data_IF_053821015892
#
_entry.id   IF_053821015892
#
_cell.length_a   1.000
_cell.length_b   1.000
_cell.length_c   1.000
_cell.angle_alpha   90.00
_cell.angle_beta   90.00
_cell.angle_gamma   90.00
#
_symmetry.space_group_name_H-M   'P 1'
#
loop_
_entity.id
_entity.type
_entity.pdbx_description
1 polymer ?
#
# COMPACT_ATOMS: atom_id res chain seq x y z
N UNK A 1 33.82 5.61 -34.68
CA UNK A 1 33.64 4.74 -33.36
C UNK A 1 31.86 5.81 -33.80
N UNK A 2 31.05 6.13 -34.87
CA UNK A 2 29.79 6.19 -34.47
C UNK A 2 28.59 6.49 -33.48
N UNK A 3 28.44 7.70 -32.87
CA UNK A 3 27.81 6.88 -31.70
C UNK A 3 26.10 6.52 -32.38
N UNK A 4 25.91 5.42 -32.75
CA UNK A 4 24.71 4.94 -32.75
C UNK A 4 23.48 5.40 -32.42
N UNK A 5 22.58 5.80 -32.98
CA UNK A 5 21.11 6.88 -32.71
C UNK A 5 20.80 6.04 -31.39
N UNK A 6 20.88 6.86 -30.59
CA UNK A 6 20.66 6.48 -29.19
C UNK A 6 19.10 5.87 -29.01
N UNK A 7 19.20 4.74 -28.93
CA UNK A 7 17.40 4.01 -29.00
C UNK A 7 16.74 4.45 -27.55
N UNK A 8 15.78 5.16 -27.76
CA UNK A 8 14.82 5.77 -26.73
C UNK A 8 14.41 5.11 -26.37
N UNK A 9 14.65 3.88 -25.00
CA UNK A 9 13.44 2.89 -24.34
C UNK A 9 11.99 3.64 -24.70
N UNK A 10 11.12 3.05 -25.06
CA UNK A 10 9.91 3.20 -24.71
C UNK A 10 9.32 2.33 -23.36
N UNK A 11 9.05 3.19 -22.45
CA UNK A 11 8.38 2.27 -21.25
C UNK A 11 7.42 2.78 -21.06
N UNK A 12 6.22 1.05 -20.73
CA UNK A 12 4.85 1.33 -20.71
C UNK A 12 4.72 0.85 -19.09
N UNK A 13 4.35 1.95 -18.00
CA UNK A 13 4.34 1.34 -17.07
C UNK A 13 2.49 0.99 -16.95
N UNK A 14 2.24 0.35 -16.57
CA UNK A 14 1.06 -0.18 -15.76
C UNK A 14 0.74 -0.47 -14.03
N UNK A 15 -0.79 0.19 -13.89
CA UNK A 15 -0.61 0.51 -12.46
C UNK A 15 -2.36 -0.02 -12.64
N UNK A 16 -2.79 -0.41 -11.34
CA UNK A 16 -4.62 -0.88 -11.40
C UNK A 16 -4.94 0.55 -11.58
N UNK A 17 -4.73 1.30 -10.69
CA UNK A 17 -5.15 3.08 -10.57
C UNK A 17 -4.31 3.87 -10.56
N UNK A 18 -4.10 4.73 -11.68
CA UNK A 18 -3.57 5.72 -11.32
C UNK A 18 -3.92 6.78 -10.05
N UNK A 19 -3.70 6.89 -9.29
CA UNK A 19 -5.08 7.74 -8.12
C UNK A 19 -3.34 8.01 -7.07
N UNK A 20 -3.79 9.39 -6.24
CA UNK A 20 -2.68 10.09 -5.14
C UNK A 20 -2.45 9.09 -4.14
N UNK A 21 -0.94 8.49 -4.12
CA UNK A 21 -0.70 7.92 -3.05
C UNK A 21 0.95 7.04 -3.46
N UNK A 22 1.69 6.59 -2.64
CA UNK A 22 2.73 6.45 -2.55
C UNK A 22 3.36 5.51 -3.84
N UNK A 23 2.62 4.65 -4.39
CA UNK A 23 3.38 3.51 -5.34
C UNK A 23 2.76 4.55 -6.97
N UNK A 24 1.36 5.69 -6.96
CA UNK A 24 1.62 6.45 -7.97
C UNK A 24 2.97 7.59 -7.86
N UNK A 25 3.18 7.71 -6.65
CA UNK A 25 4.26 9.23 -6.51
C UNK A 25 5.60 8.71 -6.94
N UNK A 26 6.09 7.04 -6.43
CA UNK A 26 7.35 6.33 -6.35
C UNK A 26 7.53 6.54 -8.50
N UNK A 27 6.18 5.88 -8.92
CA UNK A 27 5.73 5.60 -10.47
C UNK A 27 6.33 7.11 -11.49
N UNK A 28 5.71 7.75 -10.84
CA UNK A 28 5.58 9.03 -11.75
C UNK A 28 7.07 10.16 -11.40
N UNK A 29 7.55 9.91 -10.53
CA UNK A 29 8.71 10.63 -10.03
C UNK A 29 10.18 9.98 -10.80
N UNK A 30 10.12 8.10 -10.26
CA UNK A 30 11.40 8.06 -11.27
C UNK A 30 11.42 7.90 -12.66
N UNK A 31 9.89 8.09 -13.26
CA UNK A 31 9.99 7.88 -14.88
C UNK A 31 9.99 9.23 -15.10
N UNK A 32 10.14 10.58 -14.14
CA UNK A 32 10.52 11.69 -14.47
C UNK A 32 11.80 11.97 -14.70
N UNK A 33 12.31 11.54 -14.18
CA UNK A 33 13.89 11.09 -13.79
C UNK A 33 14.67 10.70 -14.97
N UNK A 34 14.10 9.35 -15.08
CA UNK A 34 14.37 8.50 -16.18
C UNK A 34 14.08 9.20 -17.62
N UNK A 35 12.82 9.73 -17.78
CA UNK A 35 12.68 10.68 -19.31
C UNK A 35 14.00 12.02 -19.25
N UNK A 36 14.04 12.47 -18.13
CA UNK A 36 14.91 13.13 -18.96
C UNK A 36 17.04 12.67 -19.07
N UNK A 37 16.61 11.25 -18.95
CA UNK A 37 18.20 10.67 -19.23
C UNK A 37 17.44 10.18 -20.73
N UNK A 38 16.69 10.20 -21.44
CA UNK A 38 16.19 10.24 -22.73
C UNK A 38 15.32 9.04 -23.28
N UNK A 39 14.74 8.42 -21.74
CA UNK A 39 13.78 7.49 -21.84
C UNK A 39 12.36 7.83 -22.54
N UNK A 40 11.52 6.94 -22.99
CA UNK A 40 9.88 7.65 -23.11
C UNK A 40 9.35 6.81 -22.43
N UNK A 41 8.17 7.90 -21.72
CA UNK A 41 7.35 7.02 -20.77
C UNK A 41 5.75 7.05 -20.66
N UNK A 42 5.40 6.16 -20.68
CA UNK A 42 3.30 6.20 -20.99
C UNK A 42 3.13 5.24 -19.44
N UNK A 43 2.07 6.01 -19.17
CA UNK A 43 1.18 5.20 -18.02
C UNK A 43 -0.09 4.48 -18.53
N UNK A 44 -0.18 3.34 -18.14
CA UNK A 44 -1.91 2.68 -18.39
C UNK A 44 -2.20 2.22 -16.96
N UNK A 45 -3.08 3.15 -16.54
CA UNK A 45 -4.55 3.00 -15.89
C UNK A 45 -4.92 1.94 -15.76
N UNK A 46 -5.01 0.70 -15.77
CA UNK A 46 -6.13 -0.19 -16.13
C UNK A 46 -7.37 -0.01 -15.88
N UNK A 47 -7.74 0.91 -14.53
CA UNK A 47 -8.96 1.61 -14.23
C UNK A 47 -8.96 3.06 -14.44
N UNK A 48 -10.55 3.64 -14.54
CA UNK A 48 -10.49 5.31 -14.35
C UNK A 48 -8.97 5.75 -13.96
N UNK A 49 -8.13 6.63 -14.12
CA UNK A 49 -7.66 6.96 -13.30
C UNK A 49 -7.94 8.14 -12.71
N UNK A 50 -7.21 8.89 -11.75
CA UNK A 50 -8.48 9.91 -10.39
C UNK A 50 -7.55 11.06 -11.35
N UNK A 51 -8.42 12.05 -11.86
CA UNK A 51 -8.12 13.24 -12.20
C UNK A 51 -6.54 14.03 -12.05
N UNK A 52 -6.57 14.19 -10.30
CA UNK A 52 -5.44 14.68 -9.66
C UNK A 52 -4.16 13.71 -9.96
N UNK A 53 -3.99 12.84 -10.32
CA UNK A 53 -2.66 11.68 -10.22
C UNK A 53 -2.63 12.15 -11.98
N UNK A 54 -3.97 11.99 -12.66
CA UNK A 54 -3.39 12.10 -14.17
C UNK A 54 -2.90 13.90 -14.09
N UNK A 55 -3.37 14.56 -14.02
CA UNK A 55 -2.58 16.36 -13.78
C UNK A 55 -0.94 16.32 -13.33
N UNK A 56 -0.34 15.35 -12.33
CA UNK A 56 0.64 15.07 -11.87
C UNK A 56 1.29 14.57 -12.60
N UNK A 57 0.68 13.21 -13.17
CA UNK A 57 1.13 12.87 -13.96
C UNK A 57 1.93 13.65 -15.54
N UNK A 58 0.84 14.41 -15.84
CA UNK A 58 0.90 15.37 -17.50
C UNK A 58 1.95 16.21 -16.79
N UNK A 59 2.02 16.63 -15.59
CA UNK A 59 3.07 18.01 -15.03
C UNK A 59 4.49 16.89 -14.66
N UNK A 60 4.57 16.31 -14.89
CA UNK A 60 5.91 15.04 -14.84
C UNK A 60 6.43 15.12 -16.25
N UNK A 61 5.53 15.13 -17.85
CA UNK A 61 5.43 14.85 -19.12
C UNK A 61 5.29 13.25 -19.61
N UNK A 62 4.11 12.97 -18.13
CA UNK A 62 4.23 11.42 -18.59
C UNK A 62 2.91 11.26 -19.53
N UNK A 63 2.70 10.85 -20.56
CA UNK A 63 1.32 10.37 -21.42
C UNK A 63 0.90 9.46 -19.80
N UNK A 64 -0.96 9.36 -20.52
CA UNK A 64 -2.51 8.50 -19.33
C UNK A 64 -2.83 7.87 -20.07
N UNK A 65 -2.77 7.34 -19.86
CA UNK A 65 -4.13 6.26 -20.56
C UNK A 65 -4.80 5.85 -19.64
N UNK A 66 -6.11 6.06 -20.35
CA UNK A 66 -7.39 5.58 -19.29
C UNK A 66 -7.68 4.64 -19.86
N UNK A 67 -7.07 3.03 -19.29
CA UNK A 67 -7.88 1.26 -19.61
C UNK A 67 -9.45 1.04 -19.23
N UNK A 68 -10.10 1.76 -18.75
CA UNK A 68 -11.52 1.77 -18.29
C UNK A 68 -12.17 2.64 -19.62
N UNK A 69 -11.87 3.14 -20.28
CA UNK A 69 -12.28 3.60 -21.48
C UNK A 69 -12.11 3.12 -22.63
N UNK A 70 -11.01 2.54 -22.54
CA UNK A 70 -10.58 1.39 -23.72
C UNK A 70 -11.28 -0.07 -23.78
N UNK A 71 -12.55 -0.05 -24.57
CA UNK A 71 -13.19 -1.38 -24.49
C UNK A 71 -12.70 -2.48 -25.45
N UNK A 72 -11.46 -2.63 -25.70
CA UNK A 72 -10.97 -3.29 -27.00
C UNK A 72 -9.61 -4.10 -25.96
N UNK A 73 -8.95 -5.22 -26.11
CA UNK A 73 -8.43 -5.74 -25.61
C UNK A 73 -6.62 -5.36 -26.75
N UNK A 74 -7.30 -5.44 -28.00
CA UNK A 74 -6.36 -5.04 -29.37
C UNK A 74 -5.65 -3.56 -28.71
N UNK A 75 -6.17 -2.56 -27.82
CA UNK A 75 -5.74 -1.36 -27.86
C UNK A 75 -4.25 -1.64 -26.66
N UNK A 76 -4.75 -2.52 -25.60
CA UNK A 76 -3.57 -2.76 -24.83
C UNK A 76 -2.58 -3.82 -25.01
N UNK A 77 -2.93 -4.63 -26.03
CA UNK A 77 -2.13 -5.49 -26.63
C UNK A 77 -1.18 -4.29 -27.58
N UNK A 78 -1.49 -3.81 -28.67
CA UNK A 78 -0.86 -2.28 -29.03
C UNK A 78 0.12 -1.97 -28.21
N UNK A 79 -0.36 -1.07 -27.01
CA UNK A 79 0.57 -0.53 -26.01
C UNK A 79 1.44 -1.21 -25.95
N UNK A 80 1.56 -2.92 -25.57
CA UNK A 80 2.17 -3.68 -24.77
C UNK A 80 3.04 -3.99 -26.34
N UNK A 81 2.90 -4.27 -27.41
CA UNK A 81 3.46 -4.24 -28.72
C UNK A 81 4.64 -3.15 -28.90
N UNK A 82 4.10 -1.96 -28.40
CA UNK A 82 5.15 -1.00 -29.13
C UNK A 82 6.05 -0.76 -28.01
N UNK A 83 5.49 -1.03 -26.49
CA UNK A 83 6.38 -0.86 -25.63
C UNK A 83 8.21 -2.06 -26.01
N UNK A 84 9.35 -1.58 -25.39
CA UNK A 84 10.45 -1.81 -25.29
C UNK A 84 10.68 -2.90 -24.03
N UNK A 85 9.92 -2.26 -22.61
CA UNK A 85 9.60 -3.19 -21.55
C UNK A 85 8.42 -2.53 -20.89
N UNK A 86 7.40 -3.74 -20.61
CA UNK A 86 6.12 -3.32 -19.87
C UNK A 86 6.67 -3.48 -18.23
N UNK A 87 6.47 -2.04 -17.97
CA UNK A 87 6.30 -1.98 -15.93
C UNK A 87 5.56 -1.96 -15.40
N UNK A 88 5.05 -2.97 -14.12
CA UNK A 88 4.00 -3.09 -13.82
C UNK A 88 4.26 -2.58 -12.32
N UNK A 89 3.44 -2.05 -11.51
CA UNK A 89 3.25 -1.41 -10.36
C UNK A 89 2.54 -1.98 -9.50
N UNK A 90 2.72 -3.11 -8.91
CA UNK A 90 2.19 -4.09 -8.07
C UNK A 90 2.25 -4.15 -6.94
N UNK A 91 0.79 -4.41 -6.63
CA UNK A 91 -0.03 -5.23 -5.18
C UNK A 91 -1.26 -5.82 -5.98
N UNK A 92 -1.56 -7.03 -4.38
CA UNK A 92 -2.75 -8.11 -4.99
C UNK A 92 -3.91 -7.07 -4.96
N UNK A 93 -4.21 -7.33 -6.52
CA UNK A 93 -5.61 -6.62 -6.88
C UNK A 93 -6.05 -7.62 -8.02
N UNK A 94 -7.79 -7.46 -7.54
CA UNK A 94 -8.65 -8.75 -9.14
C UNK A 94 -7.99 -8.07 -10.06
N UNK A 95 -8.26 -6.95 -10.49
CA UNK A 95 -7.90 -6.08 -12.03
C UNK A 95 -6.43 -6.51 -12.22
N UNK A 96 -5.40 -6.09 -11.47
CA UNK A 96 -4.03 -6.84 -12.25
C UNK A 96 -3.53 -8.15 -11.89
N UNK A 97 -4.64 -9.02 -11.67
CA UNK A 97 -4.69 -10.55 -11.66
C UNK A 97 -5.20 -10.75 -12.45
N UNK A 98 -6.53 -10.18 -13.00
CA UNK A 98 -7.23 -10.20 -14.32
C UNK A 98 -6.40 -9.83 -15.45
N UNK A 99 -5.70 -8.94 -15.62
CA UNK A 99 -4.57 -8.37 -16.42
C UNK A 99 -3.40 -9.44 -16.62
N UNK A 100 -2.71 -9.71 -15.81
CA UNK A 100 -1.36 -10.53 -15.56
C UNK A 100 -2.07 -11.97 -16.45
N UNK A 101 -2.60 -12.80 -15.99
CA UNK A 101 -3.49 -14.30 -16.45
C UNK A 101 -3.77 -13.86 -17.93
N UNK A 102 -4.23 -12.90 -18.54
CA UNK A 102 -4.59 -12.60 -19.78
C UNK A 102 -3.33 -13.15 -21.08
N UNK A 103 -3.80 -13.70 -22.33
CA UNK A 103 -2.34 -13.19 -23.02
C UNK A 103 -2.22 -12.33 -23.57
N UNK A 104 -0.40 -11.94 -23.44
CA UNK A 104 -0.42 -11.05 -24.36
C UNK A 104 0.60 -11.34 -25.18
N UNK A 105 1.17 -10.15 -25.95
CA UNK A 105 2.01 -10.15 -26.76
C UNK A 105 3.47 -10.33 -26.23
N UNK A 106 4.09 -10.75 -27.08
CA UNK A 106 5.69 -10.76 -26.46
C UNK A 106 6.54 -10.02 -25.73
N UNK A 107 7.10 -9.44 -24.84
CA UNK A 107 7.35 -8.58 -24.42
C UNK A 107 8.90 -8.46 -23.38
N UNK A 108 9.14 -7.81 -22.31
CA UNK A 108 9.64 -7.72 -21.54
C UNK A 108 9.72 -6.96 -20.07
N UNK A 109 9.13 -7.83 -18.92
CA UNK A 109 8.35 -7.54 -18.11
C UNK A 109 8.83 -7.42 -16.58
N UNK A 110 9.29 -6.42 -16.28
CA UNK A 110 9.27 -5.85 -15.10
C UNK A 110 8.26 -5.48 -14.07
N UNK A 111 8.69 -6.21 -12.77
CA UNK A 111 7.31 -5.89 -11.74
C UNK A 111 8.02 -5.50 -10.15
N UNK A 112 7.86 -3.85 -10.39
CA UNK A 112 7.92 -3.52 -8.92
C UNK A 112 6.95 -3.43 -8.08
N UNK A 113 7.46 -4.37 -6.89
CA UNK A 113 6.19 -4.63 -5.84
C UNK A 113 6.04 -3.11 -4.75
N UNK A 114 5.02 -2.48 -4.54
CA UNK A 114 4.83 -1.58 -3.35
C UNK A 114 4.18 -2.28 -2.45
N UNK A 115 3.85 -3.60 -2.23
CA UNK A 115 3.56 -3.94 -0.96
C UNK A 115 4.39 -5.09 -0.07
N UNK A 116 4.27 -4.58 1.24
CA UNK A 116 5.63 -5.99 1.76
C UNK A 116 5.91 -7.36 1.74
N UNK A 117 4.55 -7.64 1.16
CA UNK A 117 4.33 -9.32 0.82
C UNK A 117 3.97 -10.27 2.19
N UNK A 118 3.58 -9.80 3.02
CA UNK A 118 3.64 -10.71 4.38
C UNK A 118 2.65 -10.88 5.21
N UNK A 119 1.57 -9.78 4.66
CA UNK A 119 -0.20 -9.80 5.26
C UNK A 119 -0.79 -9.64 4.22
N UNK A 120 -1.96 -10.76 4.25
CA UNK A 120 -3.28 -10.38 4.10
C UNK A 120 -3.82 -8.60 3.52
N UNK A 121 -4.46 -8.68 2.39
CA UNK A 121 -4.53 -9.37 1.36
C UNK A 121 -3.16 -9.44 0.26
N UNK A 122 -2.13 -8.93 0.68
CA UNK A 122 -1.25 -8.45 -0.15
C UNK A 122 0.12 -9.66 0.37
N UNK A 123 0.00 -10.70 -0.22
CA UNK A 123 0.51 -11.95 -0.16
C UNK A 123 1.59 -11.87 -1.53
N UNK A 124 2.80 -12.05 -1.68
CA UNK A 124 3.92 -12.54 -2.25
C UNK A 124 3.43 -14.06 -2.73
N UNK A 125 3.51 -14.34 -3.96
CA UNK A 125 3.62 -15.86 -4.59
C UNK A 125 4.70 -16.14 -5.33
N UNK A 126 4.50 -17.49 -5.75
CA UNK A 126 5.51 -17.61 -6.60
C UNK A 126 5.57 -17.76 -7.82
N UNK A 127 3.69 -17.97 -8.05
CA UNK A 127 3.27 -17.48 -9.45
C UNK A 127 3.91 -16.22 -9.68
N UNK A 128 3.25 -14.93 -8.69
CA UNK A 128 3.77 -13.67 -9.49
C UNK A 128 5.34 -13.71 -9.65
N UNK A 129 6.17 -14.17 -8.56
CA UNK A 129 7.45 -14.09 -9.10
C UNK A 129 8.18 -14.56 -9.84
N UNK A 130 7.69 -15.90 -10.70
CA UNK A 130 8.10 -16.41 -11.87
C UNK A 130 7.57 -15.68 -13.12
N UNK A 131 6.04 -14.70 -13.11
CA UNK A 131 6.43 -14.23 -14.13
C UNK A 131 6.77 -13.18 -14.93
N UNK A 132 7.96 -12.46 -14.19
CA UNK A 132 8.27 -11.26 -14.46
C UNK A 132 9.72 -11.69 -15.37
N UNK A 133 10.68 -11.00 -16.44
CA UNK A 133 11.75 -11.22 -16.63
C UNK A 133 12.79 -10.22 -15.25
N UNK A 134 12.01 -9.10 -14.45
CA UNK A 134 13.10 -8.78 -13.63
C UNK A 134 11.74 -8.38 -12.16
N UNK A 135 12.09 -8.98 -11.26
CA UNK A 135 11.58 -8.57 -10.23
C UNK A 135 11.96 -8.02 -9.04
N UNK A 136 11.49 -6.67 -8.41
CA UNK A 136 11.95 -5.38 -8.01
C UNK A 136 11.09 -5.39 -6.44
N UNK A 137 11.84 -5.40 -5.52
CA UNK A 137 11.42 -4.97 -3.85
C UNK A 137 11.56 -3.51 -4.15
N UNK A 138 10.54 -2.66 -3.68
CA UNK A 138 10.40 -1.83 -3.24
C UNK A 138 11.29 -1.14 -1.38
N UNK A 139 11.71 -2.14 -1.25
CA UNK A 139 12.66 -2.32 0.42
C UNK A 139 13.37 -3.05 0.45
N UNK A 140 14.35 -2.95 1.18
CA UNK A 140 15.09 -3.90 1.50
C UNK A 140 14.15 -4.99 2.70
N UNK A 141 13.29 -4.78 3.32
CA UNK A 141 12.25 -5.56 4.22
C UNK A 141 11.51 -6.13 2.74
N UNK A 142 11.01 -5.98 2.01
CA UNK A 142 9.97 -6.43 0.53
C UNK A 142 11.15 -7.43 0.10
N UNK A 143 12.27 -7.50 -0.04
CA UNK A 143 13.29 -8.48 -0.77
C UNK A 143 13.40 -9.41 0.66
N UNK A 144 13.53 -9.55 1.94
CA UNK A 144 13.31 -10.88 2.27
C UNK A 144 12.49 -11.73 2.29
N UNK A 145 11.26 -11.71 1.78
CA UNK A 145 10.53 -12.56 1.40
C UNK A 145 10.77 -13.76 1.06
N UNK A 146 10.70 -14.97 1.04
CA UNK A 146 10.50 -15.84 0.00
C UNK A 146 11.07 -16.52 -0.84
N UNK A 147 9.66 -15.36 -1.77
CA UNK A 147 9.97 -15.51 -3.43
C UNK A 147 10.86 -14.84 -3.78
N UNK A 148 11.46 -14.12 -2.72
CA UNK A 148 13.17 -13.42 -3.92
C UNK A 148 14.09 -14.25 -3.55
N UNK A 149 13.88 -15.49 -2.66
CA UNK A 149 15.14 -16.40 -2.57
C UNK A 149 15.41 -17.01 -4.05
N UNK A 150 14.28 -17.71 -4.24
CA UNK A 150 13.63 -18.57 -5.25
C UNK A 150 13.11 -18.23 -6.18
N UNK A 151 13.19 -16.86 -6.56
CA UNK A 151 12.43 -16.28 -8.09
C UNK A 151 13.21 -16.95 -9.21
N UNK A 152 12.69 -17.03 -10.21
CA UNK A 152 13.28 -17.50 -11.83
C UNK A 152 14.15 -16.54 -12.23
N UNK A 153 13.40 -15.71 -11.59
CA UNK A 153 13.40 -14.00 -12.62
C UNK A 153 14.83 -13.66 -11.94
N UNK A 154 15.27 -12.45 -12.33
CA UNK A 154 16.22 -11.54 -12.19
C UNK A 154 15.62 -10.75 -10.86
N UNK A 155 16.36 -10.57 -9.54
CA UNK A 155 15.54 -9.71 -8.51
C UNK A 155 16.39 -8.40 -8.41
N UNK A 156 15.76 -7.65 -7.74
CA UNK A 156 16.58 -6.44 -7.25
C UNK A 156 15.80 -5.61 -6.37
N UNK A 157 16.27 -4.76 -5.55
CA UNK A 157 15.93 -3.96 -4.80
C UNK A 157 15.70 -2.66 -5.21
N UNK A 158 15.37 -1.68 -5.38
CA UNK A 158 15.05 0.02 -5.79
C UNK A 158 13.81 0.50 -4.55
N UNK A 159 14.33 0.85 -3.68
CA UNK A 159 13.55 1.75 -2.54
C UNK A 159 12.63 2.91 -3.55
N UNK A 160 11.25 2.19 -3.10
CA UNK A 160 10.14 3.44 -4.02
C UNK A 160 10.52 4.82 -2.63
N UNK A 161 10.74 6.01 -3.32
CA UNK A 161 10.53 7.45 -2.94
C UNK A 161 9.82 7.84 -3.88
N UNK A 162 9.74 9.62 -3.06
CA UNK A 162 9.06 10.71 -3.96
C UNK A 162 9.90 11.85 -4.63
N UNK A 163 9.76 12.77 -4.70
CA UNK A 163 10.79 13.59 -4.27
C UNK A 163 10.88 14.12 -3.43
N UNK A 164 12.33 14.55 -3.34
CA UNK A 164 12.82 15.23 -1.66
C UNK A 164 13.64 16.12 -2.23
N UNK A 165 13.66 17.05 -3.12
CA UNK A 165 14.07 18.09 -3.90
C UNK A 165 13.05 19.68 -2.82
N UNK A 166 12.01 19.13 -2.66
CA UNK A 166 11.53 20.19 -1.62
C UNK A 166 11.71 20.58 0.04
N UNK A 167 12.28 19.21 0.23
CA UNK A 167 13.04 19.31 1.78
C UNK A 167 14.69 19.63 1.66
N UNK A 168 15.39 19.99 0.49
CA UNK A 168 17.10 20.07 0.81
C UNK A 168 16.85 21.97 0.97
N UNK A 169 15.95 22.76 1.13
CA UNK A 169 16.02 24.01 1.35
C UNK A 169 14.84 24.55 2.26
N UNK A 170 14.38 23.57 2.99
CA UNK A 170 13.39 23.58 3.63
C UNK A 170 13.78 23.77 5.04
N UNK A 171 13.61 25.19 5.37
CA UNK A 171 14.08 25.69 7.08
C UNK A 171 12.91 25.33 7.87
N UNK A 172 13.74 24.65 8.92
CA UNK A 172 12.91 23.71 10.08
C UNK A 172 13.00 25.22 11.31
N UNK A 173 11.81 25.29 11.02
CA UNK A 173 10.85 26.30 11.95
C UNK A 173 11.79 25.92 13.66
N UNK A 174 12.38 27.05 14.29
CA UNK A 174 12.14 27.34 15.42
C UNK A 174 11.24 26.65 16.73
N UNK A 175 11.33 25.77 17.30
CA UNK A 175 10.78 24.84 18.31
C UNK A 175 10.50 26.05 19.03
N UNK A 176 8.29 26.04 18.88
CA UNK A 176 7.77 27.00 19.63
C UNK A 176 7.55 26.63 21.17
N UNK A 177 6.90 26.87 21.62
CA UNK A 177 6.45 27.05 23.57
C UNK A 177 6.11 25.93 23.69
N UNK A 178 5.10 25.01 22.60
CA UNK A 178 4.88 23.73 22.69
C UNK A 178 5.50 22.76 21.87
N UNK A 179 5.65 21.84 22.09
CA UNK A 179 6.48 20.29 21.82
C UNK A 179 5.49 19.58 20.56
N UNK A 180 5.51 20.28 19.61
CA UNK A 180 4.26 19.39 18.42
C UNK A 180 5.38 18.28 17.92
N UNK A 181 4.06 17.10 18.39
CA UNK A 181 4.28 15.68 17.35
C UNK A 181 3.38 16.02 15.96
N UNK A 182 4.09 15.64 14.87
CA UNK A 182 2.87 15.30 14.03
C UNK A 182 2.61 13.59 13.95
N UNK A 183 1.72 13.25 12.78
CA UNK A 183 1.18 12.66 11.99
C UNK A 183 0.95 12.71 10.88
N UNK A 184 1.36 11.91 9.33
CA UNK A 184 0.93 12.23 7.80
C UNK A 184 0.62 11.40 7.44
N UNK A 185 -0.66 10.61 7.43
CA UNK A 185 -1.00 9.48 6.68
C UNK A 185 -1.96 8.98 6.08
N UNK A 186 -2.56 8.32 5.84
CA UNK A 186 -3.87 7.56 5.79
C UNK A 186 -4.20 6.94 7.01
N UNK A 187 -5.78 7.70 7.37
CA UNK A 187 -6.03 7.43 8.63
C UNK A 187 -7.11 6.17 8.50
N UNK A 188 -6.62 5.02 8.69
CA UNK A 188 -7.89 3.93 8.44
C UNK A 188 -6.38 2.65 8.80
N UNK A 189 -6.74 1.66 9.85
CA UNK A 189 -5.84 0.29 10.34
C UNK A 189 -5.08 -0.05 9.59
N UNK A 190 -4.99 0.02 7.73
CA UNK A 190 -3.91 -0.42 6.87
C UNK A 190 -2.65 0.32 7.62
N UNK A 191 -2.60 1.86 7.98
CA UNK A 191 -1.37 2.65 8.62
C UNK A 191 -1.68 2.89 9.69
N UNK A 192 -2.41 3.29 10.27
CA UNK A 192 -2.71 3.90 11.58
C UNK A 192 -2.85 2.83 12.73
N UNK A 193 -1.74 3.22 13.88
CA UNK A 193 -2.15 2.30 15.15
C UNK A 193 -3.62 2.57 15.23
N UNK A 194 -4.46 1.18 15.74
CA UNK A 194 -5.82 1.47 16.50
C UNK A 194 -5.92 2.15 17.38
N UNK A 195 -5.16 1.88 18.48
CA UNK A 195 -4.48 2.59 19.89
C UNK A 195 -4.00 4.33 19.71
N UNK A 196 -4.04 4.52 18.41
CA UNK A 196 -3.10 6.22 18.42
C UNK A 196 -3.09 6.84 19.57
N UNK A 197 -4.39 7.09 19.90
CA UNK A 197 -4.60 8.84 20.61
C UNK A 197 -4.17 7.73 22.02
N UNK A 198 -4.63 6.73 22.84
CA UNK A 198 -4.16 6.19 23.76
C UNK A 198 -2.65 6.30 23.76
N UNK A 199 -1.95 5.43 23.04
CA UNK A 199 -0.40 5.09 22.96
C UNK A 199 -0.30 6.98 22.87
N UNK A 200 -0.63 7.88 22.44
CA UNK A 200 0.08 9.16 21.95
C UNK A 200 -0.52 9.76 23.91
N UNK A 201 -1.28 9.68 24.50
CA UNK A 201 -1.54 10.26 25.94
C UNK A 201 -0.82 9.61 26.93
N UNK A 202 -0.32 8.15 26.27
CA UNK A 202 0.69 7.96 27.85
C UNK A 202 1.61 8.78 27.82
N UNK A 203 1.97 9.64 26.64
CA UNK A 203 3.52 10.19 27.11
C UNK A 203 3.07 11.35 27.70
N UNK A 204 3.79 11.28 29.11
CA UNK A 204 3.84 12.87 30.00
C UNK A 204 4.82 13.51 29.62
N UNK A 205 4.11 14.35 28.05
CA UNK A 205 4.89 15.49 27.91
C UNK A 205 4.52 16.74 28.49
N UNK A 206 5.73 17.92 28.19
CA UNK A 206 5.43 19.18 28.44
C UNK A 206 4.39 20.09 27.72
N UNK A 207 3.93 21.35 27.49
CA UNK A 207 2.97 21.37 26.92
C UNK A 207 3.29 20.97 25.60
N UNK A 208 1.91 20.34 24.76
CA UNK A 208 2.57 19.34 23.17
C UNK A 208 1.38 19.61 22.41
N UNK A 209 0.95 19.60 21.50
CA UNK A 209 0.16 19.24 20.14
C UNK A 209 0.68 17.83 19.15
N UNK A 210 -0.57 17.76 19.24
CA UNK A 210 -0.31 16.17 18.21
C UNK A 210 -1.42 17.01 16.95
N UNK A 211 -0.58 17.02 15.94
CA UNK A 211 -1.22 17.49 14.68
C UNK A 211 -1.39 16.48 13.78
N UNK A 212 -2.14 15.48 13.17
CA UNK A 212 -3.01 14.63 11.98
C UNK A 212 -3.31 15.10 11.17
N UNK A 213 -2.70 14.40 9.95
CA UNK A 213 -3.06 14.90 8.52
C UNK A 213 -3.40 13.54 8.26
N UNK A 214 -4.53 13.72 7.33
CA UNK A 214 -4.61 12.27 6.86
C UNK A 214 -6.17 12.39 6.62
N UNK A 215 -7.01 11.57 5.71
CA UNK A 215 -8.21 10.50 5.19
C UNK A 215 -8.10 9.62 5.47
N UNK A 216 -9.60 9.12 5.90
CA UNK A 216 -9.04 7.27 5.61
C UNK A 216 -10.86 6.94 6.14
N UNK A 217 -10.92 6.08 6.13
CA UNK A 217 -12.36 5.13 7.12
C UNK A 217 -12.36 5.14 8.09
N UNK A 218 -11.15 5.16 9.28
CA UNK A 218 -11.44 5.55 10.74
C UNK A 218 -10.95 7.27 10.67
N UNK A 219 -11.26 8.28 10.11
CA UNK A 219 -11.49 9.48 10.31
C UNK A 219 -12.34 9.93 11.64
N UNK A 220 -13.39 9.11 11.14
CA UNK A 220 -14.90 9.44 11.70
C UNK A 220 -14.76 8.98 13.82
N UNK A 221 -14.00 7.62 13.72
CA UNK A 221 -13.42 7.01 14.91
C UNK A 221 -12.54 7.45 16.05
N UNK A 222 -11.77 8.14 14.90
CA UNK A 222 -10.65 8.88 15.36
C UNK A 222 -10.96 9.84 16.27
N UNK A 223 -11.54 10.47 15.37
CA UNK A 223 -12.45 12.09 15.60
C UNK A 223 -13.35 11.81 16.92
N UNK A 224 -14.00 10.80 17.07
CA UNK A 224 -14.79 10.06 18.13
C UNK A 224 -14.14 9.54 19.45
N UNK A 225 -13.08 9.50 19.27
CA UNK A 225 -12.05 9.14 20.43
C UNK A 225 -10.89 10.60 20.93
N UNK A 226 -10.63 11.33 20.32
CA UNK A 226 -10.09 12.54 20.53
C UNK A 226 -11.79 13.40 21.30
N UNK A 227 -12.61 13.44 20.93
CA UNK A 227 -13.28 14.41 21.42
C UNK A 227 -13.93 13.92 23.16
N UNK A 228 -14.17 12.02 22.92
CA UNK A 228 -14.12 11.83 24.24
C UNK A 228 -13.04 12.05 25.33
N UNK A 229 -11.88 11.95 24.60
CA UNK A 229 -11.08 12.47 25.21
C UNK A 229 -10.73 13.51 26.25
N UNK A 230 -11.13 14.45 25.53
CA UNK A 230 -11.30 15.65 25.81
C UNK A 230 -9.92 16.26 25.89
N UNK A 231 -9.08 15.61 25.32
CA UNK A 231 -7.78 15.64 25.25
C UNK A 231 -7.28 17.15 23.94
N UNK A 232 -7.43 18.62 24.35
CA UNK A 232 -7.28 19.79 23.90
C UNK A 232 -6.04 19.23 22.84
N UNK A 233 -4.72 18.68 23.05
CA UNK A 233 -3.69 18.21 22.41
C UNK A 233 -3.85 17.82 21.08
N UNK A 234 -4.67 17.48 20.89
CA UNK A 234 -4.93 16.68 19.80
C UNK A 234 -5.85 17.72 18.57
N UNK A 235 -5.25 17.72 17.33
CA UNK A 235 -5.80 18.31 16.26
C UNK A 235 -6.09 17.52 15.17
N UNK A 236 -7.11 17.11 14.41
CA UNK A 236 -7.22 17.21 12.78
C UNK A 236 -6.86 18.13 12.00
N UNK A 237 -5.93 18.19 11.35
CA UNK A 237 -6.05 18.61 10.27
C UNK A 237 -6.70 18.42 8.86
N UNK A 238 -6.90 17.55 8.55
CA UNK A 238 -7.73 16.92 7.64
C UNK A 238 -6.28 17.13 6.37
N UNK A 239 -6.21 16.80 5.15
CA UNK A 239 -4.98 16.40 4.22
C UNK A 239 -3.95 17.22 3.91
N UNK A 240 -2.96 17.52 4.24
CA UNK A 240 -2.37 18.50 3.69
C UNK A 240 -2.31 18.88 2.35
N UNK A 241 -2.01 19.90 2.16
CA UNK A 241 -1.34 20.06 0.37
C UNK A 241 -0.20 20.86 0.57
N UNK A 242 0.44 21.31 1.31
CA UNK A 242 1.91 20.90 1.45
C UNK A 242 2.34 20.29 3.16
N UNK A 243 3.17 19.31 2.61
CA UNK A 243 3.59 18.22 3.46
C UNK A 243 4.44 19.14 3.73
N UNK A 244 6.23 19.72 3.22
CA UNK A 244 7.21 20.15 3.24
C UNK A 244 6.58 21.45 4.50
N UNK A 245 5.57 22.08 4.51
CA UNK A 245 5.29 23.36 5.36
C UNK A 245 4.72 22.67 6.67
N UNK A 246 4.03 21.73 6.70
CA UNK A 246 3.46 20.62 7.41
C UNK A 246 4.54 20.09 8.24
N UNK A 247 5.47 19.40 7.80
CA UNK A 247 6.95 18.57 8.73
C UNK A 247 7.65 20.04 9.19
N UNK A 248 7.53 21.39 8.59
CA UNK A 248 8.65 22.14 8.82
C UNK A 248 8.17 22.84 10.35
N UNK A 249 6.79 22.30 10.69
CA UNK A 249 5.80 22.98 11.97
C UNK A 249 6.36 21.92 13.42
N UNK A 250 6.38 20.45 12.65
CA UNK A 250 6.85 19.34 14.10
C UNK A 250 8.35 19.92 14.35
N UNK A 251 8.14 18.83 16.20
CA UNK A 251 9.31 19.08 16.99
C UNK A 251 9.72 17.60 16.62
N UNK A 252 8.60 16.63 16.33
CA UNK A 252 8.78 15.04 16.63
C UNK A 252 7.76 14.41 15.30
N UNK A 253 8.10 13.28 14.62
CA UNK A 253 7.18 12.83 13.79
C UNK A 253 6.52 11.19 14.75
N UNK A 254 5.70 11.44 15.04
CA UNK A 254 5.25 10.20 16.27
C UNK A 254 4.32 9.58 14.70
N UNK A 255 4.88 8.28 14.96
CA UNK A 255 4.18 7.69 13.67
C UNK A 255 4.18 6.06 13.94
N UNK A 256 3.11 5.38 14.84
CA UNK A 256 3.12 4.32 15.43
C UNK A 256 2.02 3.86 14.25
N UNK A 257 2.68 2.78 13.29
CA UNK A 257 2.00 2.16 12.18
C UNK A 257 1.01 1.04 13.12
N UNK A 258 0.18 0.62 12.68
CA UNK A 258 -0.65 -0.88 12.56
C UNK A 258 0.65 -1.89 12.56
N UNK A 259 0.36 -2.74 13.50
CA UNK A 259 1.32 -4.22 13.38
C UNK A 259 1.02 -5.00 11.92
N UNK A 260 -0.34 -4.53 11.21
CA UNK A 260 -0.65 -5.42 10.30
C UNK A 260 -0.69 -4.65 9.17
N UNK A 261 0.07 -3.30 9.04
CA UNK A 261 0.83 -2.19 8.03
C UNK A 261 1.02 -2.89 6.71
N UNK A 262 0.59 -2.89 5.76
CA UNK A 262 1.17 -3.04 4.45
C UNK A 262 2.32 -2.46 3.90
N UNK A 263 2.56 -0.77 4.86
CA UNK A 263 3.94 -0.41 4.29
C UNK A 263 5.56 -0.88 3.62
N UNK A 264 5.58 0.01 3.20
CA UNK A 264 7.28 -0.50 2.25
C UNK A 264 8.01 0.52 2.82
N UNK A 265 8.00 1.67 1.58
CA UNK A 265 9.05 2.41 1.84
C UNK A 265 8.67 3.97 2.39
N UNK A 266 7.25 3.82 2.91
CA UNK A 266 7.04 5.07 4.21
C UNK A 266 7.36 6.18 3.21
N UNK A 267 6.65 6.86 1.90
CA UNK A 267 7.34 8.13 1.53
C UNK A 267 7.23 9.07 2.24
N UNK A 268 6.29 9.55 3.11
CA UNK A 268 6.19 10.34 4.62
C UNK A 268 7.05 10.24 5.82
N UNK A 269 7.70 8.67 5.95
CA UNK A 269 8.60 8.68 7.00
C UNK A 269 10.07 9.67 6.21
N UNK A 270 10.01 8.96 4.95
CA UNK A 270 11.09 9.60 4.64
C UNK A 270 10.98 10.86 4.09
N UNK A 271 10.15 11.67 3.72
CA UNK A 271 9.82 12.98 4.09
C UNK A 271 10.61 13.77 5.44
N UNK A 272 9.85 13.10 6.50
CA UNK A 272 10.00 13.56 7.98
C UNK A 272 11.50 14.01 8.15
N UNK A 273 12.25 12.44 7.68
CA UNK A 273 13.61 12.53 8.41
C UNK A 273 14.60 13.49 7.12
N UNK A 274 13.49 13.78 5.55
CA UNK A 274 14.27 15.03 4.64
C UNK A 274 13.84 15.99 5.84
N UNK A 275 13.14 16.76 5.98
CA UNK A 275 12.69 17.56 6.51
C UNK A 275 13.56 17.75 7.86
N UNK A 276 14.21 17.09 8.59
CA UNK A 276 14.71 16.60 9.93
C UNK A 276 14.18 16.46 11.04
N UNK A 277 13.15 16.40 10.71
CA UNK A 277 12.03 15.92 11.98
C UNK A 277 12.16 14.23 12.30
N UNK A 278 13.35 14.18 13.58
CA UNK A 278 13.38 12.99 14.01
C UNK A 278 11.77 12.17 14.01
N UNK A 279 11.80 10.85 13.78
CA UNK A 279 10.55 10.22 13.91
C UNK A 279 10.64 9.23 15.24
N UNK A 280 9.67 8.71 15.50
CA UNK A 280 9.31 7.51 16.13
C UNK A 280 8.13 6.80 16.19
N UNK A 281 9.12 5.38 15.91
CA UNK A 281 8.01 4.51 15.25
C UNK A 281 7.65 3.19 16.74
N UNK A 282 7.43 2.22 15.69
CA UNK A 282 7.43 1.02 16.23
C UNK A 282 7.91 0.04 15.91
N UNK A 283 8.80 -0.83 16.58
CA UNK A 283 9.26 -2.14 15.99
C UNK A 283 9.21 -3.11 15.51
N UNK A 284 8.37 -2.82 14.08
CA UNK A 284 7.60 -3.57 13.31
C UNK A 284 7.40 -3.10 12.22
N UNK A 285 7.43 -4.28 10.63
CA UNK A 285 6.89 -4.07 9.70
C UNK A 285 8.40 -3.40 8.54
N UNK A 286 8.08 -2.69 7.69
CA UNK A 286 9.03 -2.07 6.82
C UNK A 286 10.02 -0.83 7.33
N UNK A 287 8.70 -0.28 8.05
CA UNK A 287 9.39 1.29 8.48
C UNK A 287 10.85 1.19 9.39
N UNK A 288 11.10 -0.06 10.31
CA UNK A 288 12.42 -0.25 10.78
C UNK A 288 13.56 -0.18 9.99
N UNK A 289 13.00 -0.53 8.76
CA UNK A 289 14.26 -0.47 7.72
C UNK A 289 14.76 1.08 7.73
N UNK A 290 14.33 1.89 7.31
CA UNK A 290 13.91 3.21 6.91
C UNK A 290 14.66 4.36 8.16
N UNK A 291 14.98 3.53 9.77
CA UNK A 291 15.20 4.22 10.60
C UNK A 291 16.38 3.85 11.11
N UNK A 292 17.34 4.57 11.55
CA UNK A 292 18.77 4.00 12.39
C UNK A 292 18.49 3.87 13.68
N UNK A 293 18.11 3.38 15.17
CA UNK A 293 17.52 3.74 16.04
C UNK A 293 18.65 4.90 16.85
N UNK A 294 18.68 5.54 17.32
CA UNK A 294 19.65 5.98 18.47
C UNK A 294 20.49 7.19 17.61
N UNK A 295 20.46 7.06 16.31
CA UNK A 295 20.81 7.77 15.53
C UNK A 295 19.98 8.58 13.87
N UNK A 296 19.17 8.07 13.66
CA UNK A 296 18.28 8.99 12.90
C UNK A 296 16.61 9.05 13.37
N UNK A 297 16.37 8.51 14.18
CA UNK A 297 15.03 8.37 14.83
C UNK A 297 15.39 7.41 16.06
N UNK A 298 14.17 7.32 16.62
CA UNK A 298 13.98 6.31 17.80
C UNK A 298 12.99 5.21 17.23
N UNK A 299 13.43 3.82 17.80
CA UNK A 299 12.31 2.78 17.44
C UNK A 299 12.25 2.47 18.79
N UNK A 300 10.55 2.65 18.70
CA UNK A 300 10.03 1.65 20.17
C UNK A 300 9.72 0.67 20.43
N UNK A 301 10.36 -0.74 21.20
CA UNK A 301 9.95 -1.69 21.45
C UNK A 301 9.06 -2.19 20.93
N UNK A 302 7.81 -1.94 21.60
CA UNK A 302 6.46 -1.88 22.29
C UNK A 302 5.40 -0.67 22.08
N UNK A 303 4.35 -0.72 22.38
CA UNK A 303 3.32 0.10 22.62
C UNK A 303 3.80 0.78 23.68
N UNK A 304 4.06 0.28 25.03
CA UNK A 304 4.15 0.76 26.38
C UNK A 304 5.80 1.69 26.08
N UNK A 305 6.94 1.58 25.29
CA UNK A 305 8.00 2.52 24.90
C UNK A 305 7.62 3.46 23.99
N UNK A 306 7.09 3.31 23.03
CA UNK A 306 6.26 4.32 22.20
C UNK A 306 6.31 5.88 23.24
N UNK A 307 5.44 6.23 23.82
CA UNK A 307 5.22 7.28 24.92
C UNK A 307 6.42 7.76 25.37
N UNK A 308 7.56 6.43 26.31
CA UNK A 308 9.07 7.09 25.99
C UNK A 308 9.76 7.25 25.43
N UNK A 309 10.21 6.88 24.38
CA UNK A 309 10.42 7.37 23.27
C UNK A 309 10.17 9.12 22.65
N UNK A 310 8.82 9.26 22.73
CA UNK A 310 8.72 10.63 22.95
C UNK A 310 8.69 11.27 23.94
N UNK A 311 9.03 11.22 25.01
CA UNK A 311 9.04 11.80 26.32
C UNK A 311 10.37 12.47 26.43
N UNK A 312 11.48 11.59 25.49
CA UNK A 312 12.68 11.97 25.59
C UNK A 312 13.44 12.59 24.70
N UNK A 313 12.42 12.66 23.38
CA UNK A 313 12.56 14.12 22.34
C UNK A 313 12.46 15.35 22.88
N UNK A 314 10.94 15.08 23.72
CA UNK A 314 10.62 16.53 24.53
C UNK A 314 11.43 17.13 25.63
N UNK A 315 11.88 16.53 26.66
CA UNK A 315 13.19 16.83 27.65
C UNK A 315 14.40 16.95 27.16
N UNK A 316 14.91 16.41 26.11
CA UNK A 316 16.46 16.51 25.27
C UNK A 316 16.36 17.07 23.61
N UNK A 317 16.30 18.42 24.23
CA UNK A 317 16.21 19.25 22.49
C UNK A 317 17.54 18.87 21.75
N UNK A 318 18.32 18.63 22.13
CA UNK A 318 20.19 18.38 22.05
C UNK A 318 20.39 17.06 21.50
N UNK A 319 19.44 16.24 22.06
CA UNK A 319 19.27 14.68 21.17
C UNK A 319 17.98 14.99 19.75
N UNK A 320 16.91 16.07 20.39
CA UNK A 320 16.25 16.02 18.71
C UNK A 320 16.85 16.15 17.86
N UNK A 321 17.45 17.71 18.22
CA UNK A 321 18.71 18.41 17.09
C UNK A 321 19.33 17.27 16.08
N UNK A 322 20.25 16.76 16.90
CA UNK A 322 21.32 15.63 16.91
C UNK A 322 20.60 14.43 16.04
N UNK A 323 19.46 14.03 15.82
CA UNK A 323 18.25 12.75 15.44
C UNK A 323 18.23 13.41 14.39
N UNK A 324 17.67 14.44 14.15
CA UNK A 324 17.11 15.35 13.09
C UNK A 324 17.73 15.33 12.16
N UNK A 325 18.99 16.27 12.33
CA UNK A 325 20.41 16.21 11.69
C UNK A 325 20.80 15.56 10.68
N UNK A 326 21.07 14.45 11.36
CA UNK A 326 21.13 12.97 10.60
C UNK A 326 20.66 12.28 10.45
N UNK A 327 19.22 12.24 10.32
CA UNK A 327 17.68 11.56 9.48
C UNK A 327 17.76 12.53 8.54
N UNK A 328 18.11 14.11 8.45
CA UNK A 328 17.93 14.39 7.33
C UNK A 328 18.99 14.34 6.56
N UNK A 329 20.26 14.15 7.03
CA UNK A 329 21.00 14.14 6.14
C UNK A 329 20.73 12.67 5.67
N UNK A 330 20.34 10.95 6.42
CA UNK A 330 20.86 9.87 5.96
C UNK A 330 19.18 10.32 4.62
N UNK A 331 18.10 10.95 4.73
CA UNK A 331 17.26 10.86 3.88
C UNK A 331 17.75 11.19 2.60
N UNK A 332 18.49 12.78 2.57
CA UNK A 332 19.05 13.00 1.22
C UNK A 332 20.23 12.05 0.62
N UNK A 333 20.79 10.99 1.25
CA UNK A 333 21.80 10.19 0.89
C UNK A 333 21.27 9.10 0.78
N UNK A 334 20.32 8.59 1.15
CA UNK A 334 19.03 7.23 0.69
C UNK A 334 18.14 7.16 0.10
N UNK A 335 17.40 8.51 0.10
CA UNK A 335 16.33 8.45 -0.69
C UNK A 335 16.08 9.32 -1.23
N UNK A 336 14.99 8.92 -2.53
CA UNK A 336 14.67 10.20 -3.07
C UNK A 336 14.63 9.89 -4.68
N UNK A 337 13.60 9.82 -5.60
CA UNK A 337 13.14 9.51 -7.02
C UNK A 337 14.25 9.27 -7.71
N UNK A 338 15.39 10.62 -7.73
CA UNK A 338 16.66 10.31 -8.64
C UNK A 338 17.53 9.55 -8.53
N UNK A 339 17.37 8.82 -6.73
CA UNK A 339 18.38 7.62 -6.42
C UNK A 339 17.42 6.07 -6.69
N UNK A 340 16.10 6.13 -7.03
CA UNK A 340 15.40 5.21 -7.52
C UNK A 340 15.87 5.05 -9.38
N UNK A 341 16.03 6.28 -9.65
CA UNK A 341 15.70 6.15 -11.55
C UNK A 341 17.26 5.92 -12.05
N UNK A 342 18.51 6.10 -11.18
CA UNK A 342 19.85 5.75 -11.30
C UNK A 342 20.02 4.46 -10.58
N UNK A 343 19.28 3.84 -9.93
CA UNK A 343 19.05 2.42 -9.44
C UNK A 343 18.66 1.41 -11.08
N UNK A 344 17.66 1.86 -11.17
CA UNK A 344 16.93 1.58 -12.89
C UNK A 344 17.53 1.48 -13.80
N UNK A 345 18.40 2.36 -14.14
CA UNK A 345 19.25 2.49 -15.57
C UNK A 345 20.12 1.38 -16.04
N UNK A 346 21.31 0.67 -14.53
CA UNK A 346 21.21 -0.56 -15.15
C UNK A 346 20.54 -1.62 -15.51
N UNK A 347 19.38 -2.01 -15.00
CA UNK A 347 18.20 -2.78 -14.51
C UNK A 347 17.90 -2.32 -16.28
N UNK A 348 17.29 -1.37 -15.87
CA UNK A 348 16.61 -1.16 -17.77
C UNK A 348 17.62 -1.47 -19.08
N UNK A 349 19.10 -1.04 -18.85
CA UNK A 349 19.96 -1.95 -19.94
C UNK A 349 20.05 -3.51 -19.94
N UNK A 350 19.81 -3.91 -18.48
CA UNK A 350 19.72 -5.02 -18.64
C UNK A 350 18.79 -5.93 -19.36
N UNK A 351 17.71 -5.42 -19.08
CA UNK A 351 16.36 -5.92 -19.75
C UNK A 351 16.27 -5.87 -21.72
N UNK A 352 16.92 -4.77 -21.37
CA UNK A 352 16.51 -4.41 -22.82
C UNK A 352 17.80 -5.37 -23.86
N UNK A 353 18.55 -6.11 -23.20
CA UNK A 353 19.73 -6.93 -24.22
C UNK A 353 18.83 -8.44 -23.86
N UNK A 354 17.61 -8.47 -23.31
CA UNK A 354 16.89 -9.76 -23.37
C UNK A 354 16.07 -9.84 -24.73
N UNK A 355 15.63 -10.97 -25.11
CA UNK A 355 14.39 -10.84 -26.02
C UNK A 355 13.74 -10.86 -25.88
N UNK A 356 12.83 -10.43 -26.22
CA UNK A 356 10.89 -10.35 -25.54
C UNK A 356 10.53 -11.75 -25.87
N UNK A 357 9.57 -11.98 -24.76
CA UNK A 357 9.03 -13.28 -24.87
C UNK A 357 7.65 -13.66 -24.04
N UNK A 358 7.12 -14.29 -24.96
CA UNK A 358 5.61 -14.45 -24.40
C UNK A 358 5.70 -15.42 -23.16
N UNK A 359 4.53 -14.62 -22.13
CA UNK A 359 4.73 -15.37 -20.86
C UNK A 359 3.17 -16.10 -20.82
N UNK A 360 2.47 -17.02 -20.16
CA UNK A 360 1.45 -17.55 -19.23
C UNK A 360 2.00 -17.63 -18.04
N UNK A 361 1.02 -16.89 -17.85
CA UNK A 361 0.49 -16.96 -16.01
C UNK A 361 0.90 -18.33 -15.22
N UNK A 362 1.84 -19.10 -14.41
CA UNK A 362 1.96 -20.05 -14.40
C UNK A 362 0.97 -20.96 -14.22
N UNK A 363 0.01 -20.99 -12.49
CA UNK A 363 -1.34 -21.42 -12.21
C UNK A 363 -2.50 -21.25 -12.93
N UNK A 364 -3.36 -22.33 -13.05
CA UNK A 364 -4.62 -22.07 -13.58
C UNK A 364 -5.82 -21.56 -12.28
N UNK A 365 -6.46 -21.13 -12.86
CA UNK A 365 -7.40 -20.20 -11.76
C UNK A 365 -8.77 -19.90 -12.70
N UNK A 366 -9.95 -20.67 -12.49
CA UNK A 366 -11.23 -20.81 -13.26
C UNK A 366 -11.73 -19.71 -13.32
N UNK A 367 -12.12 -19.80 -11.47
CA UNK A 367 -13.23 -18.74 -10.51
C UNK A 367 -12.69 -17.71 -10.50
N UNK A 368 -13.09 -16.59 -10.22
CA UNK A 368 -12.98 -15.37 -9.00
C UNK A 368 -12.55 -16.02 -7.75
N UNK A 369 -13.15 -17.05 -6.87
CA UNK A 369 -12.54 -17.35 -5.80
C UNK A 369 -11.13 -18.61 -5.93
N UNK A 370 -10.56 -19.06 -7.05
CA UNK A 370 -9.63 -19.29 -7.01
C UNK A 370 -8.70 -18.52 -7.37
N UNK A 371 -8.73 -17.36 -8.18
CA UNK A 371 -8.05 -16.57 -8.16
C UNK A 371 -7.39 -15.60 -6.79
N UNK A 372 -9.11 -15.33 -6.03
CA UNK A 372 -8.63 -15.24 -4.68
C UNK A 372 -7.97 -15.78 -3.35
N UNK A 373 -8.32 -17.12 -3.86
CA UNK A 373 -7.01 -18.31 -3.04
C UNK A 373 -5.82 -18.06 -3.45
N UNK A 374 -5.47 -18.12 -4.74
CA UNK A 374 -3.82 -18.24 -5.65
C UNK A 374 -3.40 -16.79 -5.45
N UNK A 375 -4.16 -15.72 -5.15
CA UNK A 375 -3.79 -14.55 -4.58
C UNK A 375 -3.14 -14.30 -3.41
N UNK A 376 -4.29 -14.92 -2.32
CA UNK A 376 -3.78 -14.85 -0.92
C UNK A 376 -1.97 -15.72 -0.50
N UNK A 377 -1.85 -16.86 -1.27
CA UNK A 377 -1.22 -18.05 -0.96
C UNK A 377 -1.20 -19.06 0.13
N UNK A 378 -0.58 -18.45 0.70
CA UNK A 378 -0.62 -19.33 2.20
C UNK A 378 -1.27 -18.52 3.46
N UNK A 379 -1.85 -17.50 3.26
CA UNK A 379 -3.27 -16.54 4.06
C UNK A 379 -4.21 -17.12 3.51
N UNK A 380 -4.72 -18.32 2.19
CA UNK A 380 -5.60 -18.74 1.98
C UNK A 380 -6.37 -20.00 2.84
N UNK A 381 -5.48 -20.34 3.80
CA UNK A 381 -5.75 -21.37 4.31
C UNK A 381 -7.39 -21.26 5.07
N UNK A 382 -7.74 -20.46 5.67
CA UNK A 382 -8.95 -20.07 6.27
C UNK A 382 -10.24 -20.16 5.55
N UNK A 383 -9.90 -19.49 4.36
CA UNK A 383 -11.26 -19.87 3.02
C UNK A 383 -11.28 -21.12 2.26
N UNK A 384 -9.70 -21.87 1.88
CA UNK A 384 -9.76 -23.20 1.71
C UNK A 384 -10.76 -23.94 2.93
N UNK A 385 -10.21 -23.98 3.64
CA UNK A 385 -11.42 -24.71 4.35
C UNK A 385 -12.60 -24.58 4.79
N UNK A 386 -12.39 -23.71 4.83
CA UNK A 386 -14.52 -23.39 4.50
C UNK A 386 -15.19 -23.89 3.14
N UNK A 387 -14.26 -23.69 2.32
CA UNK A 387 -14.44 -24.17 0.60
C UNK A 387 -14.85 -25.93 0.98
N UNK A 388 -13.72 -26.43 1.78
CA UNK A 388 -13.65 -28.08 1.94
C UNK A 388 -14.15 -28.68 2.79
N UNK A 389 -15.03 -28.29 3.73
CA UNK A 389 -16.20 -29.00 4.35
C UNK A 389 -15.61 -28.96 5.84
N UNK A 390 -14.21 -28.06 6.33
CA UNK A 390 -14.23 -28.11 7.82
C UNK A 390 -14.43 -26.76 8.44
N UNK A 391 -15.93 -26.35 8.25
CA UNK A 391 -16.44 -24.91 8.29
C UNK A 391 -16.62 -24.43 9.13
N UNK A 392 -16.90 -24.53 10.43
CA UNK A 392 -17.11 -24.09 11.81
C UNK A 392 -16.17 -22.91 12.41
N UNK A 393 -15.11 -23.46 12.22
CA UNK A 393 -13.97 -22.54 13.22
C UNK A 393 -13.44 -21.63 11.44
N UNK A 394 -13.63 -22.31 10.29
CA UNK A 394 -12.76 -21.53 9.09
C UNK A 394 -14.12 -20.33 9.07
N UNK A 395 -15.22 -20.74 8.86
CA UNK A 395 -16.41 -19.38 8.73
C UNK A 395 -15.92 -18.60 9.96
N UNK A 396 -15.80 -18.98 11.25
CA UNK A 396 -15.89 -17.71 12.69
C UNK A 396 -14.19 -17.17 12.03
N UNK A 397 -13.27 -17.81 11.80
CA UNK A 397 -12.45 -16.87 11.04
C UNK A 397 -12.56 -15.75 9.98
N UNK A 398 -13.48 -16.44 8.97
CA UNK A 398 -13.80 -15.59 7.90
C UNK A 398 -14.14 -14.19 8.56
N UNK A 399 -15.04 -14.67 9.77
CA UNK A 399 -16.07 -13.64 10.70
C UNK A 399 -15.15 -12.27 10.84
N UNK A 400 -13.79 -12.33 11.40
CA UNK A 400 -12.77 -11.63 12.12
C UNK A 400 -11.84 -11.67 11.52
N UNK A 401 -11.83 -11.70 9.89
CA UNK A 401 -10.63 -11.46 9.51
C UNK A 401 -10.27 -9.70 9.40
N UNK A 402 -8.90 -9.15 8.95
CA UNK A 402 -8.75 -7.81 9.61
C UNK A 402 -9.32 -7.17 8.58
N UNK A 403 -9.22 -5.38 8.73
CA UNK A 403 -9.78 -5.13 8.03
C UNK A 403 -9.27 -4.36 6.77
N UNK A 404 -8.03 -4.79 6.49
CA UNK A 404 -7.28 -4.93 5.26
C UNK A 404 -7.89 -6.10 4.12
N UNK A 405 -7.76 -7.18 5.07
CA UNK A 405 -8.21 -8.23 4.10
C UNK A 405 -10.06 -8.04 3.86
N UNK A 406 -10.85 -7.54 4.44
CA UNK A 406 -12.32 -7.16 3.93
C UNK A 406 -12.42 -6.15 3.51
N UNK A 407 -10.79 -5.87 2.88
CA UNK A 407 -11.45 -4.20 1.71
C UNK A 407 -11.84 -4.11 0.50
N UNK A 408 -12.88 -3.21 0.21
CA UNK A 408 -13.72 -3.05 -0.82
C UNK A 408 -12.54 -2.63 -1.81
N UNK A 409 -11.14 -2.35 -1.95
CA UNK A 409 -10.59 -1.65 -2.50
C UNK A 409 -9.07 -1.88 -2.82
N UNK A 410 -8.76 -2.20 -1.80
CA UNK A 410 -7.28 -2.75 -1.35
C UNK A 410 -6.94 -4.03 -1.38
N UNK A 411 -7.82 -4.94 -2.56
CA UNK A 411 -6.73 -6.29 -2.71
C UNK A 411 -7.88 -7.12 -1.48
N UNK A 412 -8.79 -6.83 -1.10
CA UNK A 412 -9.62 -7.47 0.16
C UNK A 412 -10.78 -8.36 -0.52
N UNK A 413 -10.96 -9.30 0.39
CA UNK A 413 -12.20 -10.69 -0.29
C UNK A 413 -13.99 -9.55 -1.18
N UNK A 414 -14.14 -8.08 -0.48
CA UNK A 414 -15.00 -7.28 -0.71
C UNK A 414 -14.53 -6.76 -2.17
N UNK A 415 -13.26 -6.31 -2.82
CA UNK A 415 -12.79 -6.09 -3.55
C UNK A 415 -12.86 -7.13 -4.98
N UNK A 416 -12.60 -8.40 -4.73
CA UNK A 416 -12.63 -9.23 -5.40
C UNK A 416 -14.59 -9.65 -5.94
N UNK A 417 -15.48 -9.53 -4.67
CA UNK A 417 -16.61 -10.01 -5.11
C UNK A 417 -17.19 -8.95 -5.78
N UNK A 418 -16.56 -7.66 -5.78
CA UNK A 418 -17.00 -6.13 -6.99
C UNK A 418 -16.38 -6.79 -8.19
N UNK A 419 -15.50 -7.41 -8.36
CA UNK A 419 -14.82 -8.12 -9.63
C UNK A 419 -15.35 -8.69 -10.35
N UNK A 420 -15.95 -10.21 -8.95
CA UNK A 420 -16.67 -11.23 -9.57
C UNK A 420 -17.71 -11.30 -9.35
N UNK A 421 -18.83 -10.89 -9.69
CA UNK A 421 -20.45 -10.64 -8.88
C UNK A 421 -21.23 -12.02 -8.62
N UNK A 422 -20.81 -12.83 -9.51
CA UNK A 422 -21.61 -14.18 -9.79
C UNK A 422 -20.92 -15.25 -9.35
N UNK A 423 -19.76 -15.07 -8.77
CA UNK A 423 -18.72 -15.96 -7.83
C UNK A 423 -19.71 -16.80 -7.04
N UNK A 424 -19.73 -18.00 -6.77
CA UNK A 424 -20.64 -18.00 -5.33
C UNK A 424 -20.12 -18.51 -3.77
N UNK A 425 -18.88 -18.60 -4.08
CA UNK A 425 -17.68 -18.63 -3.11
C UNK A 425 -17.12 -17.02 -2.53
N UNK A 426 -16.93 -16.32 -3.57
CA UNK A 426 -16.52 -14.82 -3.36
C UNK A 426 -18.26 -13.68 -2.28
N UNK A 427 -19.44 -14.57 -2.75
CA UNK A 427 -20.57 -14.05 -2.07
C UNK A 427 -20.65 -14.76 -0.70
N UNK A 428 -20.38 -15.85 -0.72
CA UNK A 428 -20.64 -16.42 0.63
C UNK A 428 -19.64 -15.88 1.55
N UNK A 429 -18.25 -15.71 1.49
CA UNK A 429 -17.80 -15.35 2.21
C UNK A 429 -17.30 -13.85 2.44
N UNK A 430 -17.84 -12.76 1.63
CA UNK A 430 -18.53 -11.45 1.83
C UNK A 430 -19.66 -11.13 2.52
N UNK A 431 -20.49 -12.25 2.36
CA UNK A 431 -21.87 -12.36 3.49
C UNK A 431 -20.79 -12.78 4.99
N UNK A 432 -19.72 -13.58 5.19
CA UNK A 432 -19.58 -13.90 6.46
C UNK A 432 -18.45 -12.23 7.46
N UNK A 433 -18.01 -11.80 6.10
CA UNK A 433 -17.44 -10.27 6.79
C UNK A 433 -18.04 -9.44 7.01
N UNK A 434 -19.39 -9.16 6.60
CA UNK A 434 -20.11 -8.20 6.31
C UNK A 434 -21.24 -8.52 8.19
N UNK A 435 -21.14 -9.64 8.53
CA UNK A 435 -21.71 -10.18 9.58
C UNK A 435 -21.11 -9.36 10.65
N UNK A 436 -19.37 -10.33 10.34
CA UNK A 436 -18.59 -9.29 11.38
C UNK A 436 -18.76 -8.37 11.90
N UNK A 437 -18.37 -7.46 10.40
CA UNK A 437 -18.62 -6.06 10.49
C UNK A 437 -19.85 -5.56 11.10
N UNK A 438 -20.63 -6.22 11.40
CA UNK A 438 -22.20 -5.88 12.67
C UNK A 438 -23.10 -5.20 11.03
N UNK A 439 -23.16 -5.99 9.83
CA UNK A 439 -23.93 -5.25 8.71
C UNK A 439 -24.75 -6.31 8.43
N UNK A 440 -25.58 -6.70 8.91
CA UNK A 440 -26.49 -8.28 8.93
C UNK A 440 -27.43 -8.08 7.20
N UNK A 441 -28.10 -6.43 7.10
CA UNK A 441 -28.35 -6.28 5.49
C UNK A 441 -27.37 -7.12 4.66
N UNK A 442 -26.24 -6.35 4.16
CA UNK A 442 -25.29 -6.73 3.47
C UNK A 442 -25.06 -8.32 3.57
N UNK A 443 -24.97 -8.55 4.69
CA UNK A 443 -24.76 -9.99 4.64
C UNK A 443 -25.41 -10.91 4.74
N UNK A 444 -26.85 -10.66 4.89
CA UNK A 444 -28.01 -11.62 3.98
C UNK A 444 -27.91 -11.45 2.74
N UNK A 445 -27.58 -10.30 2.49
CA UNK A 445 -28.02 -9.89 0.90
C UNK A 445 -27.41 -10.75 -0.03
N UNK A 446 -25.54 -11.10 0.87
CA UNK A 446 -24.43 -11.61 0.18
C UNK A 446 -25.03 -13.15 0.08
N UNK A 447 -25.22 -13.50 1.25
CA UNK A 447 -25.36 -14.91 2.03
C UNK A 447 -26.67 -15.91 0.55
N UNK A 448 -27.73 -14.84 0.65
CA UNK A 448 -28.71 -15.45 -0.80
C UNK A 448 -28.82 -15.29 -1.57
N UNK A 449 -27.89 -14.14 -2.41
CA UNK A 449 -27.10 -14.61 -3.77
C UNK A 449 -26.08 -15.68 -4.17
N UNK A 450 -25.45 -15.81 -3.04
CA UNK A 450 -24.49 -17.40 -2.82
C UNK A 450 -25.48 -18.40 -2.87
N UNK A 451 -26.67 -18.75 -2.10
CA UNK A 451 -27.52 -19.36 -2.44
C UNK A 451 -28.06 -19.58 -3.50
N UNK A 452 -28.72 -18.66 -4.49
CA UNK A 452 -29.22 -18.68 -5.68
C UNK A 452 -27.95 -19.27 -6.86
N UNK A 453 -26.83 -18.74 -6.59
CA UNK A 453 -25.90 -19.06 -7.69
C UNK A 453 -25.47 -20.62 -7.37
N UNK A 454 -25.95 -21.48 -6.39
CA UNK A 454 -26.04 -22.55 -6.32
C UNK A 454 -25.14 -23.30 -5.17
N UNK A 455 -24.32 -22.25 -4.35
CA UNK A 455 -23.24 -22.84 -4.08
C UNK A 455 -23.47 -23.96 -2.28
N UNK A 456 -22.64 -24.79 -2.52
CA UNK A 456 -23.17 -26.17 -1.97
C UNK A 456 -22.32 -25.95 -0.68
N UNK A 457 -22.20 -24.57 -0.18
CA UNK A 457 -21.64 -24.81 1.34
C UNK A 457 -22.19 -24.92 2.52
N UNK A 458 -21.61 -25.77 3.37
CA UNK A 458 -22.31 -26.76 4.60
C UNK A 458 -23.06 -25.81 5.72
N UNK A 459 -22.26 -24.52 5.87
CA UNK A 459 -22.74 -23.74 6.84
C UNK A 459 -23.83 -22.81 6.13
N UNK A 460 -24.19 -22.66 5.06
CA UNK A 460 -25.12 -21.71 4.22
C UNK A 460 -26.49 -21.20 5.31
N UNK A 461 -27.36 -22.22 5.29
CA UNK A 461 -28.32 -21.99 5.93
C UNK A 461 -28.51 -21.55 7.60
N UNK A 462 -27.56 -22.05 8.12
CA UNK A 462 -27.41 -21.57 9.51
C UNK A 462 -26.95 -20.04 9.39
N UNK A 463 -25.94 -19.82 8.70
CA UNK A 463 -25.61 -18.31 8.53
C UNK A 463 -27.00 -17.20 8.26
N UNK A 464 -27.82 -17.97 7.35
CA UNK A 464 -28.66 -16.83 7.02
C UNK A 464 -29.70 -17.16 7.87
N UNK A 465 -30.41 -17.96 8.52
CA UNK A 465 -30.52 -17.84 9.76
C UNK A 465 -30.44 -16.91 10.98
N UNK A 466 -28.76 -16.78 11.10
CA UNK A 466 -28.65 -15.96 12.10
C UNK A 466 -28.35 -14.50 11.67
N UNK A 467 -28.28 -14.01 10.27
CA UNK A 467 -28.67 -12.80 10.32
C UNK A 467 -30.19 -12.21 10.12
N UNK A 468 -31.22 -13.45 9.74
CA UNK A 468 -32.72 -13.12 10.34
C UNK A 468 -32.98 -12.69 11.04
N UNK A 469 -32.01 -13.59 12.39
CA UNK A 469 -32.59 -13.56 13.39
C UNK A 469 -32.07 -11.92 14.30
N UNK A 470 -31.24 -11.70 13.72
CA UNK A 470 -30.10 -10.64 14.03
C UNK A 470 -30.99 -9.28 13.79
N UNK A 471 -30.95 -9.44 12.63
CA UNK A 471 -32.07 -7.89 11.71
C UNK A 471 -33.56 -7.91 12.12
N UNK A 472 -34.57 -9.01 12.30
CA UNK A 472 -35.49 -8.48 13.00
C UNK A 472 -34.84 -8.85 14.99
N UNK A 473 -34.18 -8.66 15.62
CA UNK A 473 -34.44 -7.94 17.31
C UNK A 473 -33.24 -6.81 16.90
N UNK A 474 -33.35 -6.29 16.19
CA UNK A 474 -32.70 -4.69 16.17
C UNK A 474 -33.91 -3.62 15.16
N UNK A 475 -35.00 -4.65 14.87
CA UNK A 475 -35.92 -4.29 14.49
C UNK A 475 -37.13 -3.90 15.70
N UNK A 476 -37.21 -4.71 16.89
CA UNK A 476 -37.66 -4.77 17.55
C UNK A 476 -37.09 -3.93 18.89
N UNK A 477 -36.27 -3.59 18.71
CA UNK A 477 -36.17 -3.16 19.82
C UNK A 477 -35.11 -1.40 19.89
N UNK A 478 -35.84 -0.87 18.59
CA UNK A 478 -36.17 0.68 18.22
C UNK A 478 -36.57 1.19 17.83
#
# INVERSE_FOLDING_TARGET
>A
MERNPRIRPRILHVIEQLAPGGAATALVETARHLAAGGQQHRVLSLVRPVAAASDYAARAGLAVVDGGEIAADDTIDRLIAEADIVWVHAWTSPVLDAFLRRPHPPARWLIWLHVAGDSAPHMLTPSLAAFPDLLVASSPYTATRPVFANAPAQTAIVLASGDLGGFSEARVTPPGPDFRIGYIGTLDAAKMHPDFVTLSRAANLPPARFDIYGRGADGARLRAEIDASRDLRFGLRGWATDVPAALATMDAFGYPLARNSHATAELVLQEAMAAGVPPVILDHGAAVHLVDHERTGLIARDEADYPRCLERLAADPALRRRLGEAARHHALSCFGAVRAARAFEPLVASLLARPRQARVWPDRADTGADRFLAALGTAAEVFAASRNGENDAADAAIVTVSPALASATSGGILHWRRCYPDDPWLRFWSGLVHRGQGRMVPALGELMRARALGIAAPGLDRHIAECVEATTRTSQGA
#
